data_IF_811548174228
#
_entry.id   IF_811548174228
#
_cell.length_a   1.000
_cell.length_b   1.000
_cell.length_c   1.000
_cell.angle_alpha   90.00
_cell.angle_beta   90.00
_cell.angle_gamma   90.00
#
_symmetry.space_group_name_H-M   'P 1'
#
loop_
_entity.id
_entity.type
_entity.pdbx_description
1 polymer ?
#
# COMPACT_ATOMS: atom_id res chain seq x y z
N UNK A 1 -13.80 23.00 -32.78
CA UNK A 1 -13.39 21.47 -31.91
C UNK A 1 -13.11 21.64 -30.71
N UNK A 2 -14.17 21.12 -29.91
CA UNK A 2 -13.99 21.26 -28.53
C UNK A 2 -13.27 20.04 -27.62
N UNK A 3 -11.75 19.65 -27.40
CA UNK A 3 -11.64 18.17 -26.99
C UNK A 3 -10.23 18.79 -25.95
N UNK A 4 -10.35 20.33 -25.24
CA UNK A 4 -8.92 20.01 -24.54
C UNK A 4 -9.16 19.84 -23.33
N UNK A 5 -9.95 19.66 -22.78
CA UNK A 5 -10.16 19.09 -20.76
C UNK A 5 -11.30 17.88 -20.86
N UNK A 6 -11.77 17.20 -21.70
CA UNK A 6 -12.02 15.96 -21.30
C UNK A 6 -10.75 15.00 -20.57
N UNK A 7 -10.76 15.04 -19.85
CA UNK A 7 -9.48 13.53 -18.47
C UNK A 7 -10.66 12.30 -19.40
N UNK A 8 -9.69 11.70 -20.04
CA UNK A 8 -9.71 10.72 -20.27
C UNK A 8 -9.98 9.43 -19.67
N UNK A 9 -11.19 8.93 -19.40
CA UNK A 9 -11.03 7.52 -18.32
C UNK A 9 -10.24 6.59 -18.01
N UNK A 10 -9.61 6.79 -19.19
CA UNK A 10 -8.11 5.64 -19.32
C UNK A 10 -6.82 6.20 -18.23
N UNK A 11 -6.90 7.79 -17.85
CA UNK A 11 -5.53 8.07 -16.79
C UNK A 11 -6.92 7.22 -15.49
N UNK A 12 -7.58 7.23 -15.30
CA UNK A 12 -7.98 6.84 -13.89
C UNK A 12 -7.52 4.98 -14.02
N UNK A 13 -8.48 4.58 -15.14
CA UNK A 13 -7.89 2.99 -15.39
C UNK A 13 -6.60 2.57 -15.51
N UNK A 14 -5.28 3.74 -15.56
CA UNK A 14 -4.31 3.34 -15.71
C UNK A 14 -3.42 3.34 -14.27
N UNK A 15 -4.23 4.50 -13.58
CA UNK A 15 -3.99 4.68 -12.43
C UNK A 15 -4.26 3.43 -11.19
N UNK A 16 -5.32 2.76 -11.80
CA UNK A 16 -6.16 1.64 -10.56
C UNK A 16 -5.21 0.50 -11.20
N UNK A 17 -4.46 0.48 -12.42
CA UNK A 17 -3.64 -0.82 -12.92
C UNK A 17 -2.09 -0.56 -11.70
N UNK A 18 -1.71 0.78 -11.91
CA UNK A 18 -0.56 0.89 -11.13
C UNK A 18 -0.72 0.85 -9.90
N UNK A 19 -1.51 1.05 -9.17
CA UNK A 19 -2.04 0.89 -7.91
C UNK A 19 -1.56 -0.90 -7.83
N UNK A 20 -3.09 -1.34 -8.33
CA UNK A 20 -3.06 -3.24 -7.97
C UNK A 20 -1.73 -3.90 -8.57
N UNK A 21 -1.11 -2.95 -9.56
CA UNK A 21 0.56 -4.03 -9.95
C UNK A 21 1.18 -3.87 -8.24
N UNK A 22 1.79 -2.52 -7.98
CA UNK A 22 2.26 -1.99 -6.86
C UNK A 22 1.86 -2.95 -5.70
N UNK A 23 0.69 -2.72 -5.30
CA UNK A 23 0.35 -3.42 -4.34
C UNK A 23 0.60 -5.30 -4.48
N UNK A 24 0.45 -5.80 -5.34
CA UNK A 24 0.77 -7.37 -5.83
C UNK A 24 1.96 -7.24 -6.00
N UNK A 25 3.43 -6.59 -6.21
CA UNK A 25 4.47 -6.13 -5.83
C UNK A 25 5.55 -5.94 -4.55
N UNK A 26 4.31 -5.43 -3.65
CA UNK A 26 4.15 -5.04 -2.28
C UNK A 26 5.38 -3.67 -1.89
N UNK A 27 5.19 -2.87 -3.56
CA UNK A 27 6.18 -1.68 -3.75
C UNK A 27 5.08 -0.37 -3.03
N UNK A 28 5.45 -0.25 -1.85
CA UNK A 28 4.15 0.48 -0.74
C UNK A 28 4.90 1.42 -1.06
N UNK A 29 6.29 2.39 -1.58
CA UNK A 29 6.89 3.28 -1.78
C UNK A 29 5.97 3.90 -3.63
N UNK A 30 5.94 2.95 -4.48
CA UNK A 30 5.30 3.43 -5.52
C UNK A 30 3.61 3.23 -5.47
N UNK A 31 3.08 2.56 -4.52
CA UNK A 31 1.67 2.80 -4.33
C UNK A 31 1.07 4.15 -3.30
N UNK A 32 1.92 4.36 -2.77
CA UNK A 32 1.81 5.74 -1.99
C UNK A 32 1.99 7.28 -3.09
N UNK A 33 2.98 6.85 -3.88
CA UNK A 33 3.20 7.83 -5.57
C UNK A 33 2.06 7.67 -6.07
N UNK A 34 1.47 6.65 -6.05
CA UNK A 34 0.28 6.06 -7.37
C UNK A 34 -1.07 6.80 -6.56
N UNK A 35 -1.43 6.55 -5.00
CA UNK A 35 -2.49 7.11 -4.83
C UNK A 35 -2.34 8.81 -4.56
N UNK A 36 -1.58 9.03 -4.35
CA UNK A 36 -0.98 10.95 -4.37
C UNK A 36 -2.00 11.37 -5.73
N UNK A 37 -1.29 10.61 -6.74
CA UNK A 37 -1.66 11.43 -7.97
C UNK A 37 -3.14 11.02 -8.72
N UNK A 38 -3.75 9.78 -7.75
CA UNK A 38 -5.32 9.54 -8.27
C UNK A 38 -6.15 10.81 -7.20
N UNK A 39 -5.60 11.06 -5.51
CA UNK A 39 -6.28 11.89 -5.04
C UNK A 39 -5.98 13.28 -5.87
N UNK A 40 -4.86 13.50 -6.63
CA UNK A 40 -5.21 15.20 -7.53
C UNK A 40 -5.73 15.02 -8.33
N UNK A 41 -5.94 13.96 -9.38
CA UNK A 41 -6.83 13.55 -10.13
C UNK A 41 -8.29 14.03 -10.02
N UNK A 42 -8.89 13.28 -8.92
CA UNK A 42 -9.88 13.69 -8.44
C UNK A 42 -10.11 14.91 -7.52
N UNK A 43 -9.73 15.30 -7.18
CA UNK A 43 -9.70 17.10 -6.63
C UNK A 43 -9.94 17.74 -7.89
N UNK A 44 -8.77 17.94 -9.09
CA UNK A 44 -9.16 19.27 -9.90
C UNK A 44 -9.95 18.82 -10.76
N UNK A 45 -10.17 17.25 -10.66
CA UNK A 45 -11.37 17.25 -11.56
C UNK A 45 -13.17 16.49 -10.78
N UNK A 46 -13.29 17.16 -10.28
CA UNK A 46 -14.88 17.31 -9.12
C UNK A 46 -15.65 17.99 -9.71
N UNK A 47 -15.60 18.49 -10.51
CA UNK A 47 -16.71 19.18 -11.59
C UNK A 47 -17.17 17.68 -12.87
N UNK A 48 -16.49 16.87 -12.84
CA UNK A 48 -16.21 16.08 -13.73
C UNK A 48 -16.72 14.27 -12.85
N UNK A 49 -16.73 14.32 -11.53
CA UNK A 49 -16.73 13.02 -11.05
C UNK A 49 -18.65 12.85 -11.46
N UNK A 50 -19.32 14.09 -11.46
CA UNK A 50 -20.58 13.33 -12.17
C UNK A 50 -21.10 12.91 -13.33
N UNK A 51 -19.84 12.61 -14.08
CA UNK A 51 -20.01 12.19 -15.45
C UNK A 51 -19.79 10.67 -15.48
N UNK A 52 -21.48 10.31 -16.10
CA UNK A 52 -21.72 8.84 -15.75
C UNK A 52 -21.28 8.21 -16.39
N UNK A 53 -20.07 8.59 -17.32
CA UNK A 53 -19.16 7.71 -18.27
C UNK A 53 -17.34 7.24 -17.21
N UNK A 54 -17.63 8.18 -16.28
CA UNK A 54 -16.34 8.05 -15.47
C UNK A 54 -16.82 7.64 -13.97
N UNK A 55 -17.73 7.62 -13.34
CA UNK A 55 -18.62 6.59 -12.47
C UNK A 55 -18.09 5.37 -12.07
N UNK A 56 -17.66 4.79 -13.48
CA UNK A 56 -17.65 3.02 -13.00
C UNK A 56 -16.17 3.44 -12.64
N UNK A 57 -15.40 3.86 -13.36
CA UNK A 57 -14.17 3.93 -13.16
C UNK A 57 -13.55 4.63 -11.94
N UNK A 58 -14.22 5.24 -11.67
CA UNK A 58 -14.31 5.83 -10.02
C UNK A 58 -14.35 4.65 -9.19
N UNK A 59 -15.64 4.54 -9.26
CA UNK A 59 -15.90 3.22 -8.85
C UNK A 59 -14.83 1.95 -8.28
N UNK A 60 -14.00 1.72 -9.22
CA UNK A 60 -13.23 0.54 -9.50
C UNK A 60 -12.00 1.17 -8.95
N UNK A 61 -11.09 2.73 -9.03
CA UNK A 61 -10.19 3.47 -8.26
C UNK A 61 -10.26 3.04 -7.20
N UNK A 62 -11.77 3.69 -6.35
CA UNK A 62 -12.52 3.06 -4.77
C UNK A 62 -11.90 2.11 -4.66
N UNK A 63 -12.33 0.79 -5.10
CA UNK A 63 -12.20 -0.88 -4.87
C UNK A 63 -10.90 -0.79 -4.77
N UNK A 64 -9.88 -0.79 -5.65
CA UNK A 64 -8.92 -1.28 -5.88
C UNK A 64 -8.23 -0.47 -4.39
N UNK A 65 -8.34 0.83 -4.41
CA UNK A 65 -7.63 1.65 -3.35
C UNK A 65 -7.92 0.93 -2.27
N UNK A 66 -9.26 0.04 -1.73
CA UNK A 66 -9.38 -0.48 -0.40
C UNK A 66 -8.76 -1.84 -0.25
N UNK A 67 -8.64 -2.30 -1.69
CA UNK A 67 -8.16 -3.96 -1.54
C UNK A 67 -6.09 -3.42 -1.31
N UNK A 68 -5.81 -2.87 -1.67
CA UNK A 68 -4.64 -1.72 -1.26
C UNK A 68 -4.22 -1.85 0.15
N UNK A 69 -5.00 -1.42 0.47
CA UNK A 69 -5.17 -0.70 2.10
C UNK A 69 -5.21 -2.00 3.34
N UNK A 70 -6.20 -2.51 2.60
CA UNK A 70 -6.23 -3.62 3.62
C UNK A 70 -4.97 -5.04 3.20
N UNK A 71 -4.50 -5.18 2.28
CA UNK A 71 -3.67 -5.65 2.13
C UNK A 71 -1.80 -5.16 2.32
N UNK A 72 -2.11 -3.97 2.86
CA UNK A 72 -1.18 -3.50 3.21
C UNK A 72 -1.48 -3.33 4.78
N UNK A 73 -2.18 -3.38 5.11
CA UNK A 73 -2.60 -3.41 6.79
C UNK A 73 -1.84 -4.90 7.42
N UNK A 74 -2.50 -6.04 6.63
CA UNK A 74 -1.98 -7.00 6.40
C UNK A 74 -1.08 -7.52 6.31
N UNK A 75 0.15 -6.86 5.47
CA UNK A 75 1.50 -7.14 5.75
C UNK A 75 2.33 -6.05 6.94
N UNK A 76 1.39 -5.22 6.93
CA UNK A 76 2.09 -3.98 8.12
C UNK A 76 2.43 -5.00 9.63
N UNK A 77 0.99 -5.66 9.66
CA UNK A 77 0.36 -6.56 10.75
C UNK A 77 1.98 -8.27 10.83
N UNK A 78 1.63 -8.83 9.56
CA UNK A 78 2.87 -9.88 9.35
C UNK A 78 4.09 -9.00 10.20
N UNK A 79 4.81 -7.89 9.56
CA UNK A 79 5.73 -7.60 10.01
C UNK A 79 6.15 -6.85 11.18
N UNK A 80 5.16 -6.51 11.86
CA UNK A 80 4.96 -6.49 13.22
C UNK A 80 5.31 -7.92 14.03
N UNK A 81 4.42 -8.66 13.78
CA UNK A 81 5.15 -10.80 14.50
C UNK A 81 6.29 -11.01 13.70
N UNK A 82 6.81 -10.50 12.73
CA UNK A 82 8.44 -10.97 12.75
C UNK A 82 9.44 -10.47 13.26
N UNK A 83 8.87 -9.22 13.54
CA UNK A 83 9.82 -8.20 14.60
C UNK A 83 10.10 -8.61 15.90
N UNK A 84 8.47 -9.06 16.32
CA UNK A 84 8.81 -9.48 17.69
C UNK A 84 9.12 -10.89 18.12
N UNK A 85 8.98 -12.13 17.23
CA UNK A 85 9.45 -13.14 16.87
C UNK A 85 11.18 -12.90 16.95
N UNK A 86 12.15 -11.96 16.20
CA UNK A 86 13.17 -11.32 16.37
C UNK A 86 14.18 -11.18 17.43
N UNK A 87 12.89 -10.02 17.93
CA UNK A 87 13.19 -9.61 19.52
C UNK A 87 13.14 -10.66 20.58
N UNK A 88 12.29 -11.90 20.75
CA UNK A 88 12.05 -12.96 20.96
C UNK A 88 13.38 -13.85 21.12
N UNK A 89 14.02 -14.12 19.86
CA UNK A 89 14.72 -15.03 19.41
C UNK A 89 16.37 -14.31 19.92
N UNK A 90 16.54 -13.12 20.06
CA UNK A 90 17.30 -12.34 20.03
C UNK A 90 18.03 -12.12 21.68
N UNK A 91 16.18 -12.09 22.53
CA UNK A 91 16.41 -12.44 24.09
C UNK A 91 16.85 -13.90 24.72
N UNK A 92 16.45 -14.53 23.87
CA UNK A 92 16.94 -16.23 24.03
C UNK A 92 18.16 -16.36 23.97
N UNK A 93 18.58 -15.71 22.56
CA UNK A 93 20.01 -16.05 22.43
C UNK A 93 21.06 -15.74 23.59
N UNK A 94 20.73 -14.14 24.10
CA UNK A 94 21.76 -13.72 25.04
C UNK A 94 21.38 -14.69 26.38
N UNK A 95 20.27 -14.38 26.64
CA UNK A 95 19.84 -15.62 28.07
C UNK A 95 20.88 -16.91 27.93
N UNK A 96 20.85 -17.69 26.71
CA UNK A 96 21.37 -18.67 26.95
C UNK A 96 22.80 -18.43 26.72
N UNK A 97 23.86 -17.26 26.07
CA UNK A 97 25.31 -16.55 26.36
C UNK A 97 25.37 -16.44 28.03
N UNK A 98 24.36 -15.61 28.49
CA UNK A 98 24.79 -15.55 29.95
C UNK A 98 24.60 -16.79 30.71
N UNK A 99 23.82 -17.25 30.40
CA UNK A 99 23.81 -19.02 30.74
C UNK A 99 25.01 -19.61 30.86
N UNK A 100 25.94 -19.91 29.66
CA UNK A 100 26.71 -20.37 29.30
C UNK A 100 28.02 -19.47 30.33
N UNK A 101 28.01 -18.54 30.01
CA UNK A 101 29.12 -18.03 30.80
C UNK A 101 29.49 -17.86 31.90
N UNK A 102 28.21 -18.03 32.92
CA UNK A 102 27.98 -18.18 34.54
C UNK A 102 28.54 -19.98 34.80
N UNK A 103 28.05 -20.75 34.11
CA UNK A 103 28.54 -22.14 33.90
C UNK A 103 30.23 -22.34 34.33
N UNK A 104 30.72 -21.47 33.38
CA UNK A 104 32.44 -21.31 32.66
C UNK A 104 32.89 -20.93 34.11
N UNK A 105 32.32 -20.17 34.21
CA UNK A 105 32.93 -19.38 35.84
C UNK A 105 33.06 -19.90 37.38
N UNK A 106 32.34 -20.85 37.86
CA UNK A 106 32.27 -21.83 38.54
C UNK A 106 33.17 -22.93 38.77
#
# INVERSE_FOLDING_TARGET
>A
MDNKHKVSPERFRHLSQLIQFATKTADWHALKRYDLQLRELLISHKPFLKDPKLAPEIQRAKTVHADAFARLEKSKNELEKEMNMVNDHQERAMAYQLAMTMELTQ
#
